data_IF_143129760547
#
_entry.id   IF_143129760547
#
_cell.length_a   1.000
_cell.length_b   1.000
_cell.length_c   1.000
_cell.angle_alpha   90.00
_cell.angle_beta   90.00
_cell.angle_gamma   90.00
#
_symmetry.space_group_name_H-M   'P 1'
#
loop_
_entity.id
_entity.type
_entity.pdbx_description
1 polymer ?
#
# COMPACT_ATOMS: atom_id res chain seq x y z
N UNK A 1 -16.78 -9.45 10.34
CA UNK A 1 -16.83 -8.63 10.81
C UNK A 1 -15.43 -7.64 9.83
N UNK A 2 -14.45 -8.37 9.47
CA UNK A 2 -13.45 -7.67 8.52
C UNK A 2 -14.04 -7.36 6.94
N UNK A 3 -14.38 -8.20 6.81
CA UNK A 3 -15.31 -7.90 5.38
C UNK A 3 -16.01 -6.88 4.92
N UNK A 4 -17.08 -6.80 5.86
CA UNK A 4 -17.99 -5.32 6.36
C UNK A 4 -17.25 -4.18 5.97
N UNK A 5 -15.68 -4.12 7.26
CA UNK A 5 -15.27 -2.89 7.50
C UNK A 5 -14.38 -2.90 6.52
N UNK A 6 -13.75 -3.86 5.89
CA UNK A 6 -13.14 -3.39 4.21
C UNK A 6 -14.23 -2.62 3.21
N UNK A 7 -15.25 -3.80 2.95
CA UNK A 7 -16.30 -2.98 2.10
C UNK A 7 -16.76 -1.22 2.27
N UNK A 8 -16.61 -1.00 3.49
CA UNK A 8 -17.02 0.44 3.75
C UNK A 8 -15.98 0.93 3.41
N UNK A 9 -14.62 0.97 3.57
CA UNK A 9 -13.95 1.46 3.58
C UNK A 9 -13.77 1.75 2.00
N UNK A 10 -13.68 0.72 1.28
CA UNK A 10 -13.79 0.85 0.07
C UNK A 10 -14.31 1.59 -0.77
N UNK A 11 -15.96 1.48 -0.77
CA UNK A 11 -16.98 2.84 -0.78
C UNK A 11 -16.64 3.77 -0.71
N UNK A 12 -15.68 4.22 0.83
CA UNK A 12 -16.14 5.56 1.21
C UNK A 12 -14.70 5.73 0.22
N UNK A 13 -13.65 5.30 -0.04
CA UNK A 13 -12.12 5.68 -0.67
C UNK A 13 -12.31 5.55 -2.34
N UNK A 14 -13.59 5.24 -2.66
CA UNK A 14 -14.36 5.30 -4.07
C UNK A 14 -13.30 3.90 -4.70
N UNK A 15 -12.75 2.75 -4.27
CA UNK A 15 -12.70 1.59 -4.89
C UNK A 15 -13.66 0.90 -5.15
N UNK A 16 -13.47 0.25 -6.82
CA UNK A 16 -14.66 -0.29 -7.33
C UNK A 16 -14.84 -1.91 -6.37
N UNK A 17 -16.31 -2.15 -6.63
CA UNK A 17 -16.57 -2.92 -5.85
C UNK A 17 -16.23 -4.47 -5.48
N UNK A 18 -15.69 -5.02 -6.63
CA UNK A 18 -15.23 -6.26 -7.76
C UNK A 18 -13.69 -6.11 -7.10
N UNK A 19 -13.08 -5.86 -6.08
CA UNK A 19 -11.70 -5.58 -6.02
C UNK A 19 -11.86 -6.42 -4.63
N UNK A 20 -10.65 -7.34 -4.62
CA UNK A 20 -10.53 -8.36 -3.55
C UNK A 20 -9.76 -7.73 -2.62
N UNK A 21 -9.64 -7.26 -1.45
CA UNK A 21 -8.91 -6.99 -0.35
C UNK A 21 -9.02 -8.12 0.69
N UNK A 22 -9.84 -8.88 0.88
CA UNK A 22 -9.77 -10.11 1.36
C UNK A 22 -8.03 -10.83 1.13
N UNK A 23 -8.01 -11.08 -0.35
CA UNK A 23 -7.30 -11.93 -0.93
C UNK A 23 -6.23 -11.19 -2.12
N UNK A 24 -4.73 -11.64 -1.62
CA UNK A 24 -3.80 -10.55 -1.94
C UNK A 24 -3.13 -9.25 -1.70
N UNK A 25 -2.23 -9.06 -0.84
CA UNK A 25 -1.85 -7.86 -0.39
C UNK A 25 -3.22 -7.40 0.63
N UNK A 26 -3.83 -8.01 1.28
CA UNK A 26 -4.70 -8.07 2.51
C UNK A 26 -3.66 -7.23 3.69
N UNK A 27 -2.38 -7.19 3.57
CA UNK A 27 -1.79 -6.35 4.76
C UNK A 27 -2.24 -4.90 4.57
N UNK A 28 -1.72 -4.80 3.04
CA UNK A 28 -1.70 -3.12 2.96
C UNK A 28 -2.76 -3.03 2.99
N UNK A 29 -4.10 -3.23 2.40
CA UNK A 29 -5.78 -3.34 2.45
C UNK A 29 -6.07 -2.96 3.36
N UNK A 30 -5.58 -3.64 4.66
CA UNK A 30 -5.82 -3.36 6.57
C UNK A 30 -5.07 -2.35 6.81
N UNK A 31 -3.96 -1.91 6.05
CA UNK A 31 -3.11 -0.76 6.72
C UNK A 31 -3.91 0.45 6.25
N UNK A 32 -4.40 0.11 4.97
CA UNK A 32 -5.23 1.79 4.57
C UNK A 32 -6.73 1.57 5.40
N UNK A 33 -7.60 0.74 5.32
CA UNK A 33 -8.42 0.43 6.33
C UNK A 33 -8.63 1.17 7.60
N UNK A 34 -6.76 0.83 8.28
CA UNK A 34 -6.49 1.53 9.70
C UNK A 34 -6.54 3.07 9.50
N UNK A 35 -5.56 3.20 8.63
CA UNK A 35 -5.64 4.61 8.29
C UNK A 35 -6.64 5.62 8.26
N UNK A 36 -7.87 5.18 7.03
CA UNK A 36 -8.99 5.70 7.20
C UNK A 36 -9.91 5.93 8.49
N UNK A 37 -9.63 4.78 9.18
CA UNK A 37 -10.38 4.81 10.82
C UNK A 37 -9.60 6.13 11.40
N UNK A 38 -8.34 6.10 11.39
CA UNK A 38 -7.77 7.00 12.64
C UNK A 38 -8.57 8.42 11.43
N UNK A 39 -8.20 8.54 10.49
CA UNK A 39 -8.85 9.78 10.06
C UNK A 39 -10.04 10.43 10.14
N UNK A 40 -11.13 9.30 10.17
CA UNK A 40 -12.26 9.71 10.97
C UNK A 40 -11.99 9.68 12.10
N UNK A 41 -11.45 9.60 13.06
CA UNK A 41 -11.31 9.85 14.22
C UNK A 41 -10.40 11.40 14.59
N UNK A 42 -10.46 11.65 13.87
CA UNK A 42 -9.62 13.18 13.73
C UNK A 42 -8.21 13.01 13.77
N UNK A 43 -7.35 12.03 14.16
CA UNK A 43 -6.20 11.78 14.01
C UNK A 43 -5.22 11.97 12.74
N UNK A 44 -4.28 12.82 13.18
CA UNK A 44 -3.69 13.02 11.65
C UNK A 44 -2.73 12.62 11.51
N UNK A 45 -3.05 11.66 11.29
CA UNK A 45 -2.46 10.21 10.83
C UNK A 45 -1.43 10.36 9.10
N UNK A 46 -0.14 9.68 8.98
CA UNK A 46 0.35 9.61 7.17
C UNK A 46 0.66 7.88 7.67
N UNK A 47 0.56 7.56 6.50
CA UNK A 47 1.14 6.46 5.96
C UNK A 47 2.50 6.35 5.29
N UNK A 48 3.11 5.00 5.66
CA UNK A 48 5.09 5.28 4.83
C UNK A 48 4.85 3.90 4.63
N UNK A 49 5.01 3.46 3.42
CA UNK A 49 5.57 2.48 3.07
C UNK A 49 7.00 2.29 2.85
N UNK A 50 7.93 1.48 2.89
CA UNK A 50 9.52 2.11 2.91
C UNK A 50 9.93 0.92 1.98
N UNK A 51 10.13 0.81 0.75
CA UNK A 51 10.63 -0.30 -0.32
C UNK A 51 12.34 -0.11 -0.30
N UNK A 52 12.88 -1.11 0.60
CA UNK A 52 14.35 -1.33 0.51
C UNK A 52 14.86 -1.26 -0.87
N UNK A 53 15.95 -0.97 -1.20
CA UNK A 53 16.59 -1.43 -2.55
C UNK A 53 18.33 -1.17 -2.24
N UNK A 54 19.10 -2.07 -3.10
CA UNK A 54 20.36 -2.42 -2.85
C UNK A 54 20.78 -3.58 -1.96
N UNK A 55 19.39 -3.94 -1.30
CA UNK A 55 19.33 -4.98 -0.77
C UNK A 55 20.42 -6.51 -1.57
N UNK A 56 21.27 -6.52 -0.61
CA UNK A 56 22.06 -8.05 -0.82
C UNK A 56 21.44 -9.70 -1.21
N UNK A 57 20.18 -9.52 -0.30
CA UNK A 57 19.36 -10.87 0.35
C UNK A 57 20.31 -11.71 0.81
N UNK A 58 19.73 -12.98 0.45
CA UNK A 58 20.28 -13.88 1.01
C UNK A 58 19.74 -15.26 0.15
N UNK A 59 20.33 -16.16 -0.13
CA UNK A 59 20.23 -17.34 -1.38
C UNK A 59 18.65 -17.14 -2.15
N UNK A 60 18.76 -17.54 -3.45
CA UNK A 60 17.53 -17.62 -3.93
C UNK A 60 16.13 -16.36 -3.51
N UNK A 61 16.69 -14.78 -3.14
CA UNK A 61 15.94 -14.16 -2.93
C UNK A 61 16.75 -12.86 -4.31
N UNK A 62 14.83 -12.37 -4.86
CA UNK A 62 15.37 -11.05 -5.57
C UNK A 62 15.42 -9.54 -4.76
N UNK A 63 16.10 -8.89 -4.75
CA UNK A 63 15.67 -7.90 -4.20
C UNK A 63 16.30 -6.59 -5.06
N UNK A 64 15.59 -6.07 -5.40
CA UNK A 64 15.73 -4.70 -6.37
C UNK A 64 16.89 -3.37 -5.90
N UNK A 65 17.49 -3.28 -7.03
CA UNK A 65 18.90 -2.79 -6.66
C UNK A 65 18.18 -1.22 -6.67
N UNK A 66 17.19 -0.59 -7.02
CA UNK A 66 16.81 0.27 -7.69
C UNK A 66 15.45 0.56 -7.16
N UNK A 67 14.60 2.00 -7.07
CA UNK A 67 13.55 2.43 -7.12
C UNK A 67 12.80 1.77 -8.45
N UNK A 68 13.41 1.86 -9.65
CA UNK A 68 12.48 1.57 -10.83
C UNK A 68 12.62 0.33 -11.11
N UNK A 69 13.27 -0.72 -10.17
CA UNK A 69 12.72 -2.57 -10.06
C UNK A 69 11.59 -2.84 -9.35
N UNK A 70 11.18 -1.56 -8.57
CA UNK A 70 9.83 -1.93 -7.83
C UNK A 70 8.42 -1.69 -8.80
N UNK A 71 8.70 -1.10 -9.82
CA UNK A 71 7.97 -0.43 -10.58
C UNK A 71 7.15 -1.43 -11.02
N UNK A 72 6.96 -2.53 -11.60
CA UNK A 72 6.09 -3.28 -11.70
C UNK A 72 5.48 -4.17 -10.89
N UNK A 73 6.02 -4.55 -9.46
CA UNK A 73 5.34 -4.84 -8.38
C UNK A 73 4.36 -4.04 -7.73
N UNK A 74 5.15 -2.66 -7.98
CA UNK A 74 3.88 -1.54 -7.22
C UNK A 74 3.11 -1.29 -8.12
N UNK A 75 3.04 -1.35 -9.62
CA UNK A 75 2.31 -1.30 -10.90
C UNK A 75 0.91 -2.03 -10.45
N UNK A 76 1.47 -3.42 -10.45
CA UNK A 76 0.43 -4.75 -10.25
C UNK A 76 -0.21 -4.85 -8.90
N UNK A 77 0.55 -3.95 -7.88
CA UNK A 77 -0.10 -3.87 -6.48
C UNK A 77 -1.29 -2.79 -6.14
N UNK A 78 -1.27 -2.22 -7.22
CA UNK A 78 -1.97 -0.70 -7.50
C UNK A 78 -2.85 -0.66 -8.13
N UNK A 79 -3.12 -2.10 -9.52
CA UNK A 79 -4.27 -2.56 -10.05
C UNK A 79 -4.81 -3.58 -9.45
N UNK A 80 -4.29 -4.35 -8.26
CA UNK A 80 -5.04 -5.06 -7.27
C UNK A 80 -5.92 -4.31 -6.46
N UNK A 81 -5.36 -3.43 -5.86
CA UNK A 81 -5.96 -2.82 -4.51
C UNK A 81 -7.38 -1.24 -5.69
N UNK A 82 -6.68 -0.77 -6.05
CA UNK A 82 -7.59 -0.25 -7.25
C UNK A 82 -8.06 0.73 -6.50
N UNK A 83 -7.04 1.77 -5.54
CA UNK A 83 -7.17 3.12 -5.18
C UNK A 83 -7.65 3.99 -6.33
N UNK A 84 -8.11 5.05 -6.28
CA UNK A 84 -8.51 5.59 -7.29
C UNK A 84 -7.73 7.80 -6.75
N UNK A 85 -7.38 7.28 -8.11
CA UNK A 85 -6.40 9.13 -7.58
C UNK A 85 -7.68 10.26 -7.10
N UNK A 86 -7.00 10.60 -6.50
CA UNK A 86 -7.91 11.50 -5.83
C UNK A 86 -8.84 11.23 -4.88
N UNK A 87 -8.13 9.92 -4.49
CA UNK A 87 -8.86 9.61 -3.05
C UNK A 87 -9.38 10.13 -1.54
N UNK A 88 -9.95 10.39 -0.50
CA UNK A 88 -9.74 10.92 0.88
C UNK A 88 -8.21 10.76 0.97
N UNK A 89 -7.10 9.67 1.25
CA UNK A 89 -6.24 9.45 1.71
C UNK A 89 -4.77 9.66 0.73
N UNK A 90 -5.29 10.52 -0.44
CA UNK A 90 -4.14 10.32 -1.49
C UNK A 90 -3.02 11.45 -1.17
N UNK A 91 -2.58 12.45 0.06
CA UNK A 91 -1.88 12.89 0.01
C UNK A 91 -1.18 12.57 1.90
N UNK A 92 -1.87 11.36 2.28
CA UNK A 92 -1.62 10.45 3.49
C UNK A 92 -0.60 9.51 3.25
N UNK A 93 -0.47 8.71 2.29
CA UNK A 93 -0.46 7.43 1.67
C UNK A 93 1.27 8.44 0.70
N UNK A 94 2.39 7.66 1.52
CA UNK A 94 3.93 7.93 1.18
C UNK A 94 4.87 6.70 0.95
N UNK A 95 5.42 6.44 0.17
CA UNK A 95 6.32 6.16 -0.32
C UNK A 95 7.52 6.41 -0.25
N UNK A 96 8.35 5.56 0.54
CA UNK A 96 10.31 5.75 0.24
C UNK A 96 10.74 4.86 -0.08
N UNK A 97 12.18 4.58 -1.10
CA UNK A 97 12.66 4.10 -1.32
C UNK A 97 14.17 4.28 -0.90
N UNK A 98 14.36 3.52 0.09
CA UNK A 98 15.83 3.69 0.85
C UNK A 98 16.64 2.50 0.33
N UNK A 99 17.96 3.17 0.23
CA UNK A 99 19.06 1.98 0.50
C UNK A 99 19.37 1.14 1.52
N UNK A 100 19.72 0.34 1.69
CA UNK A 100 20.64 -0.54 2.91
C UNK A 100 21.53 -1.15 2.71
N UNK A 101 22.65 -1.33 1.78
CA UNK A 101 23.61 -1.67 1.45
C UNK A 101 24.53 -0.79 -0.05
N UNK A 102 24.63 0.58 1.13
CA UNK A 102 25.18 1.60 -0.01
C UNK A 102 26.48 0.92 -0.83
N UNK A 103 26.96 1.22 -1.89
CA UNK A 103 28.21 0.58 -2.24
C UNK A 103 29.34 1.83 -1.61
#
# INVERSE_FOLDING_TARGET
MIERALDRVKRELGVPHDRDWLTGHYQLCNRVAVLHALMEHGVAARLLFIHFVSDRGGPGRTCPGSAAEWAEALAAQDAHVGLPAGHPLDDRIHRLFLEVAPR
#
